data_IF_750215838691
#
_entry.id   IF_750215838691
#
_cell.length_a   1.000
_cell.length_b   1.000
_cell.length_c   1.000
_cell.angle_alpha   90.00
_cell.angle_beta   90.00
_cell.angle_gamma   90.00
#
_symmetry.space_group_name_H-M   'P 1'
#
loop_
_entity.id
_entity.type
_entity.pdbx_description
1 polymer ?
#
# COMPACT_ATOMS: atom_id res chain seq x y z
N UNK A 1 3.86 6.33 -6.73
CA UNK A 1 5.17 5.13 -6.59
C UNK A 1 3.95 4.19 -7.52
N UNK A 2 4.81 3.48 -8.35
CA UNK A 2 4.29 2.34 -9.00
C UNK A 2 5.15 0.76 -8.93
N UNK A 3 4.22 0.15 -8.14
CA UNK A 3 5.03 -1.62 -7.52
C UNK A 3 5.09 -2.53 -8.82
N UNK A 4 6.58 -3.36 -8.58
CA UNK A 4 7.14 -4.24 -9.98
C UNK A 4 7.32 -3.97 -10.59
N UNK A 5 8.18 -1.91 -10.65
CA UNK A 5 8.73 -1.51 -12.03
C UNK A 5 10.20 -0.92 -10.64
N UNK A 6 11.55 -1.40 -11.63
CA UNK A 6 12.87 -1.28 -10.92
C UNK A 6 13.01 -0.36 -10.88
N UNK A 7 12.92 1.15 -11.43
CA UNK A 7 13.26 2.65 -10.60
C UNK A 7 12.63 3.24 -9.91
N UNK A 8 10.96 3.28 -10.13
CA UNK A 8 10.02 3.32 -8.41
C UNK A 8 10.35 2.68 -7.25
N UNK A 9 10.61 1.23 -7.49
CA UNK A 9 11.26 0.50 -6.65
C UNK A 9 12.59 0.46 -5.44
N UNK A 10 13.61 0.92 -6.35
CA UNK A 10 14.49 1.76 -6.15
C UNK A 10 14.93 3.33 -5.30
N UNK A 11 13.84 3.92 -5.80
CA UNK A 11 13.82 5.52 -5.80
C UNK A 11 12.96 5.53 -4.20
N UNK A 12 12.58 4.54 -3.55
CA UNK A 12 11.18 4.34 -2.24
C UNK A 12 12.35 3.68 -1.73
N UNK A 13 13.33 2.76 -1.88
CA UNK A 13 13.95 2.24 -1.26
C UNK A 13 13.66 0.67 -0.39
N UNK A 14 12.98 0.34 -1.57
CA UNK A 14 11.85 -0.84 -1.28
C UNK A 14 12.42 -2.16 -0.54
N UNK A 15 12.44 -2.76 0.34
CA UNK A 15 12.89 -3.91 1.34
C UNK A 15 11.46 -4.85 0.83
N UNK A 16 11.83 -6.00 0.88
CA UNK A 16 10.73 -7.34 1.17
C UNK A 16 11.39 -8.59 1.12
N UNK A 17 10.49 -9.58 1.87
CA UNK A 17 10.65 -10.56 2.22
C UNK A 17 9.56 -11.84 1.70
N UNK A 18 9.75 -12.61 1.18
CA UNK A 18 8.88 -13.82 0.27
C UNK A 18 7.79 -12.63 -0.78
N UNK A 19 8.05 -11.54 -1.45
CA UNK A 19 7.31 -10.20 -2.18
C UNK A 19 8.05 -10.40 -3.81
N UNK A 20 7.45 -10.55 -5.00
CA UNK A 20 7.71 -10.99 -6.03
C UNK A 20 6.73 -10.06 -6.90
N UNK A 21 7.58 -9.21 -7.79
CA UNK A 21 6.69 -8.27 -8.90
C UNK A 21 5.96 -9.58 -9.63
N UNK A 22 4.92 -8.72 -10.37
CA UNK A 22 3.68 -9.62 -11.06
C UNK A 22 3.51 -8.12 -12.12
N UNK A 23 3.09 -9.46 -13.60
CA UNK A 23 1.88 -8.56 -14.36
C UNK A 23 0.68 -8.69 -14.78
N UNK A 24 0.17 -7.93 -14.26
CA UNK A 24 -1.56 -8.67 -14.50
C UNK A 24 -2.07 -7.16 -15.00
N UNK A 25 -2.88 -7.68 -16.01
CA UNK A 25 -3.73 -7.07 -17.17
C UNK A 25 -2.90 -5.68 -17.44
N UNK A 26 -1.98 -5.93 -18.01
CA UNK A 26 -0.92 -4.55 -18.59
C UNK A 26 -0.45 -4.06 -17.22
N UNK A 27 -0.71 -4.30 -15.77
CA UNK A 27 0.18 -2.87 -14.79
C UNK A 27 1.02 -3.95 -14.23
N UNK A 28 2.21 -3.11 -13.78
CA UNK A 28 3.02 -4.20 -13.02
C UNK A 28 2.32 -3.94 -11.31
N UNK A 29 2.98 -4.52 -10.90
CA UNK A 29 2.59 -5.18 -9.31
C UNK A 29 3.82 -5.82 -8.41
N UNK A 30 2.91 -5.55 -6.62
CA UNK A 30 3.66 -6.24 -6.24
C UNK A 30 3.36 -7.49 -4.82
N UNK A 31 3.38 -8.58 -5.43
CA UNK A 31 2.45 -9.26 -4.17
C UNK A 31 3.44 -10.17 -3.20
N UNK A 32 2.83 -9.96 -1.98
CA UNK A 32 3.58 -10.85 -0.72
C UNK A 32 3.06 -12.25 -0.50
N UNK A 33 3.58 -12.97 0.12
CA UNK A 33 3.15 -14.36 0.41
C UNK A 33 2.88 -14.43 2.15
N UNK A 34 2.63 -15.53 2.71
CA UNK A 34 2.49 -15.35 3.76
C UNK A 34 3.97 -15.90 4.60
N UNK A 35 4.20 -15.18 5.56
CA UNK A 35 5.26 -15.15 6.24
C UNK A 35 6.18 -14.10 5.58
N UNK A 36 6.07 -13.51 4.86
CA UNK A 36 6.50 -11.95 4.48
C UNK A 36 6.41 -10.88 4.53
N UNK A 37 6.86 -9.92 3.35
CA UNK A 37 6.64 -8.73 3.64
C UNK A 37 7.01 -7.29 2.29
N UNK A 38 6.81 -6.74 1.81
CA UNK A 38 7.30 -5.51 1.78
C UNK A 38 7.08 -4.07 2.09
N UNK A 39 7.88 -3.34 1.94
CA UNK A 39 8.59 -2.02 2.89
C UNK A 39 9.27 -1.10 1.89
N UNK A 40 8.46 0.08 2.34
CA UNK A 40 9.50 1.11 1.21
C UNK A 40 9.01 2.74 2.02
N UNK A 41 9.94 3.48 1.57
CA UNK A 41 9.73 4.88 1.84
C UNK A 41 9.19 5.54 0.79
N UNK A 42 8.32 7.08 1.88
CA UNK A 42 7.22 7.14 1.30
C UNK A 42 7.85 8.82 1.73
N UNK A 43 8.19 9.84 1.15
CA UNK A 43 8.08 11.35 1.47
C UNK A 43 7.01 11.99 2.03
N UNK A 44 7.06 12.64 2.91
CA UNK A 44 5.81 13.02 3.59
C UNK A 44 5.87 14.69 3.68
N UNK A 45 4.52 15.44 3.17
CA UNK A 45 4.42 16.52 3.01
C UNK A 45 4.01 17.24 4.30
N UNK A 46 3.58 18.53 4.48
CA UNK A 46 2.76 19.30 5.45
C UNK A 46 1.46 18.67 5.61
N UNK A 47 0.73 18.87 6.90
CA UNK A 47 -0.76 18.61 6.20
C UNK A 47 -1.40 17.19 6.93
N UNK A 48 -2.87 17.02 6.71
CA UNK A 48 -3.35 15.76 7.29
C UNK A 48 -3.14 15.03 5.83
N UNK A 49 -2.75 13.82 6.00
CA UNK A 49 -2.23 12.88 5.01
C UNK A 49 -3.30 11.64 4.87
N UNK A 50 -3.17 11.41 4.01
CA UNK A 50 -3.86 10.27 3.41
C UNK A 50 -2.47 8.74 2.46
N UNK A 51 -2.49 7.72 3.21
CA UNK A 51 -1.82 6.90 2.01
C UNK A 51 -2.94 6.33 1.44
N UNK A 52 -2.52 6.11 0.00
CA UNK A 52 -4.04 5.33 -1.02
C UNK A 52 -3.05 4.32 -1.86
N UNK A 53 -3.82 2.82 -1.56
CA UNK A 53 -3.38 1.80 -2.56
C UNK A 53 -3.98 1.80 -3.44
N UNK A 54 -3.35 0.90 -4.48
CA UNK A 54 -4.67 0.54 -6.17
C UNK A 54 -4.31 -0.75 -6.00
N UNK A 55 -5.25 -1.57 -5.75
CA UNK A 55 -5.90 -3.00 -6.50
C UNK A 55 -6.76 -3.47 -7.24
N UNK A 56 -6.59 -4.75 -8.00
CA UNK A 56 -7.31 -5.28 -8.59
C UNK A 56 -8.83 -5.82 -8.02
N UNK A 57 -10.09 -5.17 -8.38
CA UNK A 57 -11.30 -5.36 -7.67
C UNK A 57 -11.86 -6.83 -8.03
N UNK A 58 -11.03 -8.01 -8.44
CA UNK A 58 -11.33 -9.01 -8.68
C UNK A 58 -10.61 -10.01 -8.06
N UNK A 59 -9.36 -9.51 -6.72
CA UNK A 59 -8.82 -10.20 -6.21
C UNK A 59 -9.65 -11.33 -5.05
N UNK A 60 -9.24 -12.11 -4.59
CA UNK A 60 -10.32 -12.71 -3.84
C UNK A 60 -9.16 -13.16 -2.39
N UNK A 61 -9.99 -13.49 -1.29
CA UNK A 61 -9.31 -14.31 -0.52
C UNK A 61 -7.74 -13.73 0.16
N UNK A 62 -7.88 -11.91 0.35
CA UNK A 62 -6.85 -11.23 0.78
C UNK A 62 -6.93 -10.54 2.12
N UNK A 63 -6.13 -11.36 2.74
CA UNK A 63 -6.18 -10.57 4.16
C UNK A 63 -4.63 -10.31 4.52
N UNK A 64 -4.38 -8.74 4.91
CA UNK A 64 -3.18 -8.26 5.11
C UNK A 64 -3.37 -6.68 5.80
N UNK A 65 -2.32 -6.56 7.01
CA UNK A 65 -2.24 -5.26 7.93
C UNK A 65 -1.24 -4.55 6.80
N UNK A 66 -1.19 -3.03 7.17
CA UNK A 66 -0.85 -2.02 6.89
C UNK A 66 -0.04 -1.31 8.01
N UNK A 67 1.07 -0.82 8.32
CA UNK A 67 1.87 -0.33 8.85
C UNK A 67 2.51 0.81 8.52
N UNK A 68 2.46 2.27 9.09
CA UNK A 68 3.61 3.17 8.76
C UNK A 68 4.47 3.43 9.91
N UNK A 69 5.64 3.16 9.81
CA UNK A 69 6.66 3.61 11.14
C UNK A 69 6.60 2.04 11.86
N UNK A 70 5.86 1.20 11.70
CA UNK A 70 5.81 -0.21 12.55
C UNK A 70 4.13 0.17 13.42
N UNK A 71 3.91 1.37 13.27
CA UNK A 71 2.30 1.74 13.90
C UNK A 71 1.30 0.89 12.90
N UNK A 72 0.08 -0.19 13.13
CA UNK A 72 -0.54 -0.74 12.49
C UNK A 72 -1.84 0.57 12.06
N UNK A 73 -1.34 1.01 10.55
CA UNK A 73 -2.82 2.07 10.19
C UNK A 73 -3.98 1.07 9.70
N UNK A 74 -4.45 0.10 9.60
CA UNK A 74 -5.22 -0.37 8.72
C UNK A 74 -5.00 -1.54 8.20
N UNK A 75 -6.62 -2.85 8.77
CA UNK A 75 -6.41 -4.19 7.66
C UNK A 75 -7.47 -4.35 6.99
N UNK A 76 -6.52 -4.64 5.45
CA UNK A 76 -7.28 -5.09 4.27
C UNK A 76 -7.98 -6.14 4.06
N UNK A 77 -9.19 -6.20 3.93
CA UNK A 77 -9.84 -7.67 3.39
C UNK A 77 -10.05 -7.35 1.75
N UNK A 78 -9.64 -7.80 0.80
CA UNK A 78 -10.35 -7.84 -0.84
C UNK A 78 -10.70 -9.30 -0.77
N UNK A 79 -12.20 -9.06 -1.64
CA UNK A 79 -12.89 -10.20 -1.44
C UNK A 79 -14.33 -10.04 -3.03
N UNK A 80 -13.39 -9.84 -3.98
CA UNK A 80 -14.17 -9.45 -5.00
C UNK A 80 -14.68 -8.59 -5.27
N UNK A 81 -14.00 -7.04 -4.49
CA UNK A 81 -14.90 -5.86 -3.85
C UNK A 81 -15.49 -4.99 -5.20
N UNK A 82 -14.84 -4.76 -6.17
CA UNK A 82 -14.68 -4.21 -7.66
C UNK A 82 -14.54 -4.90 -8.94
N UNK A 83 -15.37 -6.09 -9.32
CA UNK A 83 -14.78 -7.05 -10.56
C UNK A 83 -14.93 -6.19 -11.66
N UNK A 84 -13.83 -6.36 -12.57
CA UNK A 84 -13.82 -5.61 -13.83
C UNK A 84 -12.84 -4.66 -13.55
N UNK A 85 -12.63 -3.50 -13.02
CA UNK A 85 -11.78 -2.98 -12.93
C UNK A 85 -10.87 -2.90 -11.55
N UNK A 86 -9.95 -1.76 -11.89
CA UNK A 86 -8.41 -0.80 -10.79
C UNK A 86 -9.13 -0.11 -9.89
N UNK A 87 -9.29 -0.26 -8.48
CA UNK A 87 -10.12 0.29 -7.49
C UNK A 87 -8.60 1.18 -6.62
N UNK A 88 -9.01 2.16 -5.87
CA UNK A 88 -8.28 2.66 -4.98
C UNK A 88 -8.86 2.43 -3.29
N UNK A 89 -7.95 2.19 -2.53
CA UNK A 89 -8.63 2.19 -1.15
C UNK A 89 -7.49 3.13 -0.15
N UNK A 90 -7.60 4.14 0.22
CA UNK A 90 -8.31 5.49 1.20
C UNK A 90 -7.64 5.07 2.46
N UNK A 91 -6.31 5.31 2.79
CA UNK A 91 -6.22 5.29 4.60
C UNK A 91 -5.95 6.06 5.25
N UNK A 92 -6.49 7.37 6.00
CA UNK A 92 -6.03 8.40 6.35
C UNK A 92 -5.28 7.94 7.85
N UNK A 93 -4.13 8.89 8.04
CA UNK A 93 -2.82 8.84 8.64
C UNK A 93 -3.10 9.01 9.86
N UNK A 94 -3.40 8.52 11.23
CA UNK A 94 -3.31 9.60 12.25
C UNK A 94 -1.75 10.88 12.41
N UNK A 95 -1.68 11.81 12.23
CA UNK A 95 -0.81 13.18 12.32
C UNK A 95 -0.07 13.06 12.96
N UNK A 96 -0.06 12.20 14.35
CA UNK A 96 1.06 12.09 14.95
C UNK A 96 2.32 10.99 14.22
N UNK A 97 1.35 10.45 12.89
CA UNK A 97 2.56 9.59 12.54
C UNK A 97 3.50 10.23 11.53
N UNK A 98 3.14 11.16 11.13
CA UNK A 98 3.80 12.34 9.85
C UNK A 98 4.02 13.60 10.50
N UNK A 99 3.53 14.38 11.34
CA UNK A 99 3.67 15.30 12.01
C UNK A 99 5.50 15.53 12.21
N UNK A 100 5.99 16.89 11.80
CA UNK A 100 7.26 16.78 11.48
C UNK A 100 8.64 16.23 10.93
N UNK A 101 7.96 14.74 10.18
CA UNK A 101 8.65 13.86 9.09
C UNK A 101 8.63 14.61 7.90
N UNK A 102 10.03 14.00 7.29
CA UNK A 102 10.38 14.50 5.68
C UNK A 102 10.11 12.67 5.01
N UNK A 103 9.83 11.64 5.50
CA UNK A 103 9.71 10.77 5.31
C UNK A 103 9.23 9.79 6.13
N UNK A 104 8.27 8.41 5.76
CA UNK A 104 7.96 7.25 6.92
C UNK A 104 8.34 6.04 5.95
N UNK A 105 8.13 4.84 6.87
CA UNK A 105 8.00 3.46 6.45
C UNK A 105 6.66 2.95 5.98
N UNK A 106 6.30 2.79 4.84
CA UNK A 106 4.79 2.15 5.01
C UNK A 106 5.72 0.32 4.34
N UNK A 107 4.81 -0.31 5.14
CA UNK A 107 5.05 -1.97 5.17
C UNK A 107 3.74 -2.26 4.39
N UNK A 108 3.51 -3.64 4.26
CA UNK A 108 2.30 -4.55 4.13
C UNK A 108 3.26 -5.83 4.29
N UNK A 109 2.09 -6.37 5.33
CA UNK A 109 2.16 -8.07 5.85
C UNK A 109 1.01 -8.61 5.63
N UNK A 110 1.11 -9.51 4.62
CA UNK A 110 0.24 -10.79 4.88
C UNK A 110 -0.14 -11.65 6.41
N UNK A 111 -1.43 -11.67 6.41
CA UNK A 111 -1.69 -12.69 7.64
C UNK A 111 -1.47 -13.80 7.79
N UNK A 112 -1.70 -14.83 8.16
CA UNK A 112 -1.48 -16.36 7.97
C UNK A 112 -2.34 -16.53 7.65
N UNK A 113 -1.78 -17.41 6.48
CA UNK A 113 -2.17 -18.47 5.14
C UNK A 113 -3.30 -17.40 3.97
N UNK A 114 -2.49 -15.83 4.27
CA UNK A 114 -2.88 -15.27 3.39
C UNK A 114 -1.92 -14.79 1.96
N UNK A 115 -1.97 -13.53 1.37
CA UNK A 115 -1.18 -12.88 0.25
C UNK A 115 -1.85 -11.35 1.07
N UNK A 116 -0.70 -10.42 0.65
CA UNK A 116 -0.75 -8.80 0.22
C UNK A 116 -0.78 -8.44 -1.10
N UNK A 117 -1.62 -8.09 -1.89
CA UNK A 117 -1.72 -7.76 -3.00
C UNK A 117 -2.27 -8.60 -4.14
N UNK A 118 -2.00 -8.68 -5.66
CA UNK A 118 -0.81 -7.85 -6.10
C UNK A 118 -1.35 -6.03 -5.52
N UNK A 119 -0.26 -5.66 -5.24
CA UNK A 119 -0.22 -3.66 -4.89
C UNK A 119 -0.25 -3.61 -6.29
N UNK A 120 -0.79 -2.44 -7.13
CA UNK A 120 -0.28 -2.23 -8.26
C UNK A 120 0.61 -0.47 -8.45
N UNK A 121 0.01 0.23 -6.83
CA UNK A 121 0.85 1.51 -7.14
C UNK A 121 0.25 1.97 -5.53
N UNK A 122 0.66 2.64 -5.19
CA UNK A 122 0.71 3.74 -3.65
C UNK A 122 1.15 5.04 -3.44
N UNK A 123 0.34 5.79 -3.38
CA UNK A 123 0.47 7.29 -2.92
C UNK A 123 0.26 7.64 -1.85
N UNK A 124 1.17 8.55 -1.48
CA UNK A 124 0.99 9.57 -0.11
C UNK A 124 0.51 10.91 -0.78
N UNK A 125 -0.67 11.37 0.20
CA UNK A 125 -0.72 12.55 -0.64
C UNK A 125 -1.91 13.69 0.82
N UNK A 126 -1.54 15.02 0.49
CA UNK A 126 -2.88 15.85 1.21
C UNK A 126 -3.84 15.82 1.38
N UNK A 127 -4.97 15.19 2.27
CA UNK A 127 -5.85 15.49 2.29
C UNK A 127 -6.72 16.89 1.67
N UNK A 128 -7.32 16.95 0.70
CA UNK A 128 -8.00 18.47 -0.12
C UNK A 128 -8.57 18.72 1.55
N UNK A 129 -8.64 20.10 2.17
CA UNK A 129 -9.07 20.98 2.91
C UNK A 129 -10.78 20.58 2.65
N UNK A 130 -11.59 19.84 2.97
CA UNK A 130 -12.91 19.65 2.54
C UNK A 130 -13.31 18.35 1.76
N UNK A 131 -13.40 17.24 2.62
CA UNK A 131 -14.48 15.96 2.06
C UNK A 131 -14.85 15.07 3.34
N UNK A 132 -15.31 15.99 4.20
CA UNK A 132 -16.38 15.03 5.14
C UNK A 132 -17.72 15.14 4.33
N UNK A 133 -18.15 13.95 4.16
CA UNK A 133 -19.86 13.74 3.83
C UNK A 133 -19.50 12.27 5.15
#
# INVERSE_FOLDING_TARGET
MFLGEMQPERDHNLVSELSYPVTYRARQGRDARSGGYLEFSMKVKPGPLVLQASYWGGERARDFDIFVDNVKIASQHLDNDQPGKFFDVEYPLPAALTRGKQSVRVKFVPRDRSTAGPIFGVRLYTAKPGATA
#
